data_IF_800776210737
#
_entry.id   IF_800776210737
#
_cell.length_a   1.000
_cell.length_b   1.000
_cell.length_c   1.000
_cell.angle_alpha   90.00
_cell.angle_beta   90.00
_cell.angle_gamma   90.00
#
_symmetry.space_group_name_H-M   'P 1'
#
loop_
_entity.id
_entity.type
_entity.pdbx_description
1 polymer ?
#
# COMPACT_ATOMS: atom_id res chain seq x y z
N UNK A 1 4.89 1.13 23.07
CA UNK A 1 5.25 1.22 21.30
C UNK A 1 4.30 1.20 20.71
N UNK A 2 3.23 1.25 20.39
CA UNK A 2 1.86 0.73 19.77
C UNK A 2 1.24 1.80 18.90
N UNK A 3 2.02 3.00 18.17
CA UNK A 3 1.86 4.14 17.58
C UNK A 3 2.86 4.19 15.99
N UNK A 4 2.90 3.15 15.93
CA UNK A 4 3.09 2.84 14.25
C UNK A 4 3.02 2.28 13.59
N UNK A 5 1.28 2.85 13.59
CA UNK A 5 -0.15 2.33 13.16
C UNK A 5 0.02 1.67 11.51
N UNK A 6 0.13 0.77 11.36
CA UNK A 6 0.75 -0.02 9.94
C UNK A 6 0.08 0.72 9.10
N UNK A 7 0.58 1.13 7.49
CA UNK A 7 -0.18 1.42 6.29
C UNK A 7 -0.36 -0.32 5.73
N UNK A 8 -0.59 -0.06 4.25
CA UNK A 8 -1.78 -1.05 3.88
C UNK A 8 -0.84 -2.53 4.33
N UNK A 9 0.25 -2.49 4.45
CA UNK A 9 1.04 -4.33 4.97
C UNK A 9 1.05 -4.23 5.80
N UNK A 10 1.56 -5.19 6.97
CA UNK A 10 1.78 -5.87 7.94
C UNK A 10 2.70 -6.07 8.03
N UNK A 11 3.96 -6.26 9.13
CA UNK A 11 5.20 -6.32 8.84
C UNK A 11 5.24 -7.99 8.17
N UNK A 12 4.79 -9.20 8.60
CA UNK A 12 4.72 -10.49 8.75
C UNK A 12 4.47 -10.57 6.60
N UNK A 13 3.60 -9.56 6.42
CA UNK A 13 3.52 -9.48 4.93
C UNK A 13 4.55 -8.69 4.05
N UNK A 14 4.81 -7.98 4.44
CA UNK A 14 6.41 -7.16 3.70
C UNK A 14 7.45 -8.73 4.05
N UNK A 15 7.51 -8.75 4.69
CA UNK A 15 8.64 -10.10 4.93
C UNK A 15 8.27 -11.21 3.97
N UNK A 16 7.34 -11.21 4.03
CA UNK A 16 6.11 -12.41 2.94
C UNK A 16 6.75 -12.29 1.19
N UNK A 17 6.59 -10.85 0.99
CA UNK A 17 6.22 -10.13 -0.35
C UNK A 17 7.80 -10.15 -1.05
N UNK A 18 8.71 -9.50 0.44
CA UNK A 18 10.24 -9.53 -0.04
C UNK A 18 10.96 -10.53 -0.05
N UNK A 19 10.48 -11.66 -0.12
CA UNK A 19 10.65 -12.68 0.24
C UNK A 19 12.06 -13.48 1.01
N UNK A 20 12.03 -12.50 2.63
CA UNK A 20 12.80 -12.56 3.77
C UNK A 20 12.33 -13.48 4.78
N UNK A 21 10.82 -13.75 3.95
CA UNK A 21 9.82 -15.14 4.66
C UNK A 21 10.13 -16.64 3.90
N UNK A 22 10.48 -17.58 4.76
CA UNK A 22 10.66 -18.35 3.72
C UNK A 22 9.01 -19.67 4.33
N UNK A 23 8.07 -19.53 3.14
CA UNK A 23 7.20 -19.88 3.37
C UNK A 23 6.87 -20.96 1.99
N UNK A 24 5.73 -21.81 2.01
CA UNK A 24 5.59 -22.34 0.93
C UNK A 24 4.54 -21.10 0.03
N UNK A 25 4.83 -21.95 -1.63
CA UNK A 25 3.89 -21.10 -2.88
C UNK A 25 1.87 -20.98 -2.32
N UNK A 26 1.47 -21.51 -1.61
CA UNK A 26 0.04 -21.69 -1.58
C UNK A 26 0.13 -20.89 -0.06
N UNK A 27 0.74 -20.49 0.56
CA UNK A 27 0.44 -19.71 1.54
C UNK A 27 0.99 -18.10 1.51
N UNK A 28 1.97 -18.00 0.27
CA UNK A 28 2.66 -16.71 -0.60
C UNK A 28 1.22 -16.68 -1.27
N UNK A 29 0.93 -16.85 -1.95
CA UNK A 29 -0.41 -17.02 -3.26
C UNK A 29 -1.99 -16.24 -2.17
N UNK A 30 -2.02 -16.95 -0.98
CA UNK A 30 -2.73 -16.67 -0.21
C UNK A 30 -2.47 -15.35 0.29
N UNK A 31 -1.31 -15.25 0.49
CA UNK A 31 -0.56 -13.31 0.97
C UNK A 31 -1.49 -12.49 -0.05
N UNK A 32 -0.99 -12.61 -1.34
CA UNK A 32 -0.92 -11.79 -2.18
C UNK A 32 -2.22 -11.75 -2.67
N UNK A 33 -3.04 -12.71 -2.52
CA UNK A 33 -4.71 -12.87 -2.69
C UNK A 33 -5.09 -11.63 -1.95
N UNK A 34 -4.87 -11.78 -0.70
CA UNK A 34 -5.39 -10.51 0.51
C UNK A 34 -4.92 -9.39 0.49
N UNK A 35 -3.69 -9.02 -0.19
CA UNK A 35 -3.17 -8.09 -0.39
C UNK A 35 -3.52 -7.06 -1.71
N UNK A 36 -4.16 -7.85 -2.09
CA UNK A 36 -5.31 -7.07 -3.65
C UNK A 36 -6.33 -6.71 -3.38
N UNK A 37 -7.00 -7.95 -2.29
CA UNK A 37 -8.28 -7.02 -1.52
C UNK A 37 -8.13 -5.90 -1.21
N UNK A 38 -7.29 -5.80 -0.48
CA UNK A 38 -6.58 -4.53 0.46
C UNK A 38 -6.28 -3.87 -0.44
N UNK A 39 -5.97 -3.40 -1.82
CA UNK A 39 -5.87 -2.68 -2.73
C UNK A 39 -7.16 -2.18 -3.04
N UNK A 40 -7.98 -2.82 -3.27
CA UNK A 40 -9.55 -2.35 -3.71
C UNK A 40 -10.47 -1.94 -2.86
N UNK A 41 -10.00 -2.23 -1.41
CA UNK A 41 -10.06 -1.07 -0.64
C UNK A 41 -9.86 -0.07 0.11
N UNK A 42 -8.46 -0.06 -0.32
CA UNK A 42 -7.97 1.48 -0.41
C UNK A 42 -8.16 2.46 -1.60
N UNK A 43 -8.98 2.11 -2.06
CA UNK A 43 -9.07 2.63 -3.47
C UNK A 43 -10.72 3.15 -2.96
N UNK A 44 -11.62 2.47 -2.69
CA UNK A 44 -12.64 2.96 -2.31
C UNK A 44 -12.50 3.99 -1.05
N UNK A 45 -11.02 3.55 -0.18
CA UNK A 45 -11.22 4.71 1.12
C UNK A 45 -10.79 6.23 0.11
N UNK A 46 -9.93 5.81 -0.81
CA UNK A 46 -9.22 7.02 -1.61
C UNK A 46 -10.10 8.36 -2.48
N UNK A 47 -11.08 7.06 -3.03
CA UNK A 47 -12.34 7.65 -3.69
C UNK A 47 -13.06 8.89 -2.23
N UNK A 48 -13.27 7.99 -1.25
CA UNK A 48 -14.02 8.67 0.08
C UNK A 48 -13.20 10.05 0.04
N UNK A 49 -12.07 9.90 0.43
CA UNK A 49 -11.05 10.90 1.16
C UNK A 49 -11.40 12.00 -0.41
N UNK A 50 -10.90 11.71 -1.61
CA UNK A 50 -10.84 12.84 -2.73
C UNK A 50 -13.06 13.76 -2.57
N UNK A 51 -13.58 12.88 -1.82
CA UNK A 51 -14.92 13.91 -2.25
C UNK A 51 -15.07 14.56 -0.72
N UNK A 52 -14.60 14.11 0.26
CA UNK A 52 -14.95 14.65 1.68
C UNK A 52 -13.74 15.46 2.23
N UNK A 53 -12.53 14.90 1.75
CA UNK A 53 -11.20 15.98 2.58
C UNK A 53 -10.18 15.67 1.61
N UNK A 54 -10.41 16.35 0.39
CA UNK A 54 -9.61 16.16 -0.65
C UNK A 54 -8.03 16.28 -1.00
N UNK A 55 -7.95 17.59 0.46
CA UNK A 55 -6.30 17.36 1.20
C UNK A 55 -5.56 15.95 1.54
N UNK A 56 -6.35 15.08 2.13
CA UNK A 56 -5.88 13.92 2.32
C UNK A 56 -5.73 12.90 1.54
N UNK A 57 -6.77 12.97 0.38
CA UNK A 57 -6.76 12.46 -1.08
C UNK A 57 -5.79 12.51 -1.57
N UNK A 58 -5.07 14.09 -2.29
CA UNK A 58 -3.70 14.12 -2.98
C UNK A 58 -2.43 13.72 -1.77
N UNK A 59 -2.43 14.36 -0.70
CA UNK A 59 -1.47 13.31 0.24
C UNK A 59 -1.05 11.98 -0.19
N UNK A 60 -2.45 10.89 -0.06
CA UNK A 60 -2.49 9.64 -0.31
C UNK A 60 -2.40 9.54 -1.68
N UNK A 61 -2.39 10.40 -2.87
CA UNK A 61 -2.02 9.86 -4.11
C UNK A 61 -0.62 9.93 -4.52
N UNK A 62 0.38 11.17 -3.36
CA UNK A 62 1.43 11.57 -3.69
C UNK A 62 2.01 9.98 -3.16
N UNK A 63 2.04 9.98 -1.67
CA UNK A 63 2.59 9.09 -1.23
C UNK A 63 2.34 7.63 -2.21
N UNK A 64 1.96 7.04 -2.94
CA UNK A 64 1.46 6.02 -3.69
C UNK A 64 2.03 6.33 -5.30
N UNK A 65 1.82 7.52 -5.40
CA UNK A 65 2.56 7.73 -8.02
C UNK A 65 3.89 7.98 -7.50
N UNK A 66 4.76 8.13 -6.17
CA UNK A 66 6.37 7.88 -6.11
C UNK A 66 6.88 9.21 -6.55
N UNK A 67 7.43 10.17 -5.77
CA UNK A 67 8.39 11.49 -5.97
C UNK A 67 9.11 10.80 -7.08
N UNK A 68 9.55 10.33 -7.98
CA UNK A 68 10.30 10.17 -9.33
C UNK A 68 9.39 11.29 -10.34
N UNK A 69 9.34 12.18 -9.56
CA UNK A 69 9.12 13.62 -10.40
C UNK A 69 10.90 14.29 -10.69
N UNK A 70 12.28 13.33 -10.80
CA UNK A 70 13.12 13.46 -11.45
C UNK A 70 12.75 14.43 -12.65
N UNK A 71 13.12 15.87 -12.29
CA UNK A 71 13.35 16.42 -13.86
C UNK A 71 14.18 16.03 -15.45
N UNK A 72 12.94 15.63 -15.80
CA UNK A 72 13.08 15.12 -17.32
C UNK A 72 12.97 16.75 -18.46
N UNK A 73 13.51 17.74 -17.92
CA UNK A 73 13.98 19.01 -18.58
C UNK A 73 15.43 18.85 -19.35
N UNK A 74 15.22 17.92 -20.92
CA UNK A 74 16.40 18.39 -21.84
C UNK A 74 15.53 18.43 -23.01
#
# INVERSE_FOLDING_TARGET
MADERRGLLTTREREIISGDADVNDEYYYSVVSRVRRKIDNLAQDAALLQEHHPELGEELREAVSGDDSEEDDE
#
